data_IF_831968147675
#
_entry.id   IF_831968147675
#
_cell.length_a   1.000
_cell.length_b   1.000
_cell.length_c   1.000
_cell.angle_alpha   90.00
_cell.angle_beta   90.00
_cell.angle_gamma   90.00
#
_symmetry.space_group_name_H-M   'P 1'
#
loop_
_entity.id
_entity.type
_entity.pdbx_description
1 polymer ?
#
# COMPACT_ATOMS: atom_id res chain seq x y z
N UNK A 1 -12.13 4.90 -10.19
CA UNK A 1 -11.71 3.32 -9.90
C UNK A 1 -12.93 2.76 -9.18
N UNK A 2 -13.01 1.30 -9.26
CA UNK A 2 -13.39 0.28 -9.22
C UNK A 2 -12.87 -0.10 -7.39
N UNK A 3 -13.51 -0.99 -6.57
CA UNK A 3 -13.43 -1.24 -5.52
C UNK A 3 -12.38 -2.52 -5.91
N UNK A 4 -12.77 -3.52 -7.04
CA UNK A 4 -12.01 -4.34 -7.19
C UNK A 4 -10.81 -4.13 -8.19
N UNK A 5 -10.66 -3.25 -8.76
CA UNK A 5 -9.56 -2.68 -9.87
C UNK A 5 -8.71 -2.51 -8.51
N UNK A 6 -8.85 -1.49 -7.41
CA UNK A 6 -8.46 -0.88 -6.16
C UNK A 6 -7.67 -2.16 -5.53
N UNK A 7 -8.79 -3.16 -4.96
CA UNK A 7 -8.02 -4.53 -4.41
C UNK A 7 -6.83 -5.03 -5.21
N UNK A 8 -7.07 -5.59 -6.48
CA UNK A 8 -6.15 -5.92 -6.90
C UNK A 8 -4.42 -5.25 -7.25
N UNK A 9 -4.92 -4.05 -7.57
CA UNK A 9 -3.57 -2.86 -7.15
C UNK A 9 -3.27 -3.34 -6.22
N UNK A 10 -3.78 -3.13 -5.05
CA UNK A 10 -2.67 -3.34 -3.44
C UNK A 10 -2.21 -4.34 -3.57
N UNK A 11 -2.77 -5.41 -3.51
CA UNK A 11 -2.36 -6.90 -3.66
C UNK A 11 -0.60 -6.78 -4.58
N UNK A 12 -1.18 -6.45 -5.72
CA UNK A 12 0.15 -6.47 -6.67
C UNK A 12 0.98 -5.21 -6.06
N UNK A 13 0.79 -4.13 -5.26
CA UNK A 13 2.08 -3.90 -4.95
C UNK A 13 2.56 -4.54 -4.03
N UNK A 14 1.97 -5.17 -2.84
CA UNK A 14 2.44 -5.92 -1.92
C UNK A 14 3.23 -6.72 -2.21
N UNK A 15 2.80 -8.20 -3.43
CA UNK A 15 3.86 -8.77 -3.78
C UNK A 15 4.62 -8.22 -4.07
N UNK A 16 4.79 -7.18 -5.18
CA UNK A 16 6.14 -6.44 -5.40
C UNK A 16 6.75 -6.64 -4.36
N UNK A 17 6.60 -5.88 -3.00
CA UNK A 17 7.66 -5.68 -2.20
C UNK A 17 8.34 -6.91 -1.75
N UNK A 18 7.24 -7.80 -1.60
CA UNK A 18 8.10 -9.12 -1.13
C UNK A 18 8.54 -9.74 -2.27
N UNK A 19 8.62 -9.32 -3.01
CA UNK A 19 9.76 -9.64 -4.29
C UNK A 19 11.03 -9.17 -3.80
N UNK A 20 11.04 -7.82 -3.93
CA UNK A 20 12.01 -6.98 -3.83
C UNK A 20 12.92 -7.43 -1.98
N UNK A 21 12.09 -7.98 -1.06
CA UNK A 21 12.63 -7.92 -0.01
C UNK A 21 13.50 -9.78 -0.18
N UNK A 22 12.76 -10.57 -1.15
CA UNK A 22 13.28 -11.88 -1.16
C UNK A 22 14.82 -11.70 -2.46
N UNK A 23 14.43 -11.05 -3.13
CA UNK A 23 15.56 -10.70 -3.62
C UNK A 23 17.14 -9.90 -3.11
N UNK A 24 16.78 -8.80 -2.16
CA UNK A 24 17.27 -8.53 -1.42
C UNK A 24 18.34 -9.79 -0.85
N UNK A 25 17.34 -10.65 -0.21
CA UNK A 25 18.09 -11.99 0.42
C UNK A 25 19.34 -12.45 0.17
N UNK A 26 19.08 -12.63 -1.71
CA UNK A 26 20.27 -13.13 -2.34
C UNK A 26 21.45 -12.19 -2.73
N UNK A 27 21.21 -10.90 -1.59
CA UNK A 27 22.51 -9.98 -2.58
C UNK A 27 21.54 -8.93 -4.01
N UNK A 28 21.09 -9.43 -4.60
CA UNK A 28 20.24 -8.93 -5.94
C UNK A 28 18.86 -7.44 -5.38
N UNK A 29 19.25 -6.02 -5.67
CA UNK A 29 18.73 -5.12 -5.69
C UNK A 29 17.29 -5.30 -6.46
N UNK A 30 16.68 -5.09 -6.76
CA UNK A 30 15.66 -5.11 -7.86
C UNK A 30 15.56 -3.67 -8.30
N UNK A 31 15.97 -2.31 -8.10
CA UNK A 31 16.01 -1.37 -8.35
C UNK A 31 16.92 -1.33 -9.06
N UNK A 32 17.77 -1.96 -9.31
CA UNK A 32 18.82 -2.06 -10.06
C UNK A 32 18.49 -2.41 -11.80
N UNK A 33 17.17 -3.25 -11.64
CA UNK A 33 16.55 -3.64 -12.94
C UNK A 33 15.73 -2.75 -13.44
N UNK A 34 15.80 -1.90 -14.49
CA UNK A 34 14.89 -0.80 -15.19
C UNK A 34 13.80 -1.31 -15.00
N UNK A 35 13.22 -2.23 -15.27
CA UNK A 35 11.88 -2.80 -15.46
C UNK A 35 11.37 -2.38 -14.62
N UNK A 36 11.68 -3.19 -13.11
CA UNK A 36 11.15 -2.90 -12.27
C UNK A 36 11.25 -1.17 -11.35
N UNK A 37 12.16 -0.77 -11.29
CA UNK A 37 11.88 1.02 -11.36
C UNK A 37 10.75 1.61 -12.00
N UNK A 38 10.86 1.28 -13.41
CA UNK A 38 9.66 1.80 -14.59
C UNK A 38 8.08 1.58 -14.04
N UNK A 39 7.82 0.24 -13.50
CA UNK A 39 6.31 -0.50 -12.80
C UNK A 39 6.25 0.42 -11.50
N UNK A 40 7.46 0.79 -10.94
CA UNK A 40 7.18 1.63 -9.22
C UNK A 40 7.31 2.92 -10.09
N UNK A 41 7.69 3.67 -10.81
CA UNK A 41 7.39 5.00 -11.15
C UNK A 41 5.69 5.20 -11.60
N UNK A 42 5.33 4.23 -12.67
CA UNK A 42 4.30 3.88 -13.19
C UNK A 42 2.67 4.12 -12.00
N UNK A 43 3.27 3.57 -11.26
CA UNK A 43 2.25 2.78 -10.08
C UNK A 43 2.06 4.12 -9.12
N UNK A 44 2.92 4.90 -8.70
CA UNK A 44 3.05 5.84 -7.99
C UNK A 44 2.39 7.24 -8.74
N UNK A 45 2.57 7.28 -10.25
CA UNK A 45 2.21 8.16 -11.02
C UNK A 45 0.11 8.06 -11.06
N UNK A 46 0.11 7.06 -11.62
CA UNK A 46 -1.25 6.40 -11.09
C UNK A 46 -1.90 7.07 -10.11
N UNK A 47 -1.37 6.38 -8.33
CA UNK A 47 -2.00 6.90 -7.41
C UNK A 47 -2.02 8.28 -7.55
N UNK A 48 -1.11 8.71 -7.91
CA UNK A 48 -1.17 10.74 -8.00
C UNK A 48 -2.85 10.77 -8.84
N UNK A 49 -2.41 10.50 -9.55
CA UNK A 49 -4.04 11.15 -10.70
C UNK A 49 -5.77 9.98 -10.10
N UNK A 50 -5.19 9.28 -9.62
CA UNK A 50 -6.44 8.57 -9.03
C UNK A 50 -6.96 9.05 -7.69
N UNK A 51 -6.20 9.40 -6.73
CA UNK A 51 -6.52 9.65 -5.26
C UNK A 51 -5.36 11.11 -4.58
N UNK A 52 -6.36 11.79 -3.99
CA UNK A 52 -5.92 13.09 -3.25
C UNK A 52 -4.54 12.85 -2.54
N UNK A 53 -3.60 13.54 -1.75
CA UNK A 53 -2.81 13.54 -1.02
C UNK A 53 -3.16 12.37 0.30
N UNK A 54 -4.71 12.54 1.12
CA UNK A 54 -4.89 11.72 2.52
C UNK A 54 -4.96 10.32 1.92
N UNK A 55 -5.83 10.06 0.55
CA UNK A 55 -5.84 8.59 0.09
C UNK A 55 -4.67 7.91 -0.26
N UNK A 56 -3.68 8.64 -0.82
CA UNK A 56 -2.41 8.13 -0.88
C UNK A 56 -1.54 7.83 0.38
N UNK A 57 -1.86 8.92 1.45
CA UNK A 57 -0.94 8.51 2.71
C UNK A 57 -1.62 7.32 3.38
N UNK A 58 -3.08 7.23 3.44
CA UNK A 58 -3.68 5.91 4.05
C UNK A 58 -3.01 4.74 3.05
N UNK A 59 -3.02 4.42 1.49
CA UNK A 59 -2.62 3.42 1.33
C UNK A 59 -0.70 3.29 1.72
N UNK A 60 -0.04 4.05 1.44
CA UNK A 60 1.15 4.01 1.87
C UNK A 60 1.76 3.83 3.56
N UNK A 61 0.44 4.16 4.36
CA UNK A 61 0.63 3.57 5.40
C UNK A 61 -0.02 2.49 5.89
N UNK A 62 -1.15 2.06 4.44
CA UNK A 62 -1.27 0.25 4.76
C UNK A 62 -0.32 -0.39 3.78
N UNK A 63 0.39 -0.04 3.29
CA UNK A 63 1.72 -1.37 2.44
C UNK A 63 2.81 -0.98 3.52
N UNK A 64 3.39 -0.06 3.98
CA UNK A 64 4.47 0.20 4.89
C UNK A 64 4.73 0.19 6.40
N UNK A 65 3.49 0.62 7.03
CA UNK A 65 3.58 1.04 8.23
C UNK A 65 2.12 0.29 8.89
N UNK A 66 1.74 -0.38 8.84
CA UNK A 66 0.77 -1.40 9.10
C UNK A 66 0.87 -2.36 10.31
N UNK A 67 1.70 -2.92 10.03
CA UNK A 67 2.78 -3.69 10.94
C UNK A 67 3.35 -3.53 11.35
N UNK A 68 3.43 -3.69 12.72
CA UNK A 68 4.73 -3.83 13.77
C UNK A 68 5.98 -4.19 13.39
N UNK A 69 7.18 -4.20 12.78
CA UNK A 69 8.55 -4.02 12.68
C UNK A 69 8.46 -5.32 13.78
N UNK A 70 8.56 -4.91 14.77
CA UNK A 70 9.11 -5.61 15.90
C UNK A 70 8.42 -7.30 15.98
N UNK A 71 6.91 -6.73 16.14
CA UNK A 71 6.30 -8.01 16.21
C UNK A 71 5.33 -8.71 15.61
N UNK A 72 5.42 -8.16 14.50
CA UNK A 72 4.60 -8.11 13.11
C UNK A 72 2.69 -7.93 13.13
N UNK A 73 2.26 -7.39 14.32
CA UNK A 73 1.26 -7.18 14.81
C UNK A 73 0.78 -6.08 13.59
N UNK A 74 -0.40 -6.11 13.48
CA UNK A 74 -1.50 -5.14 13.06
C UNK A 74 -1.60 -4.06 13.81
N UNK A 75 -0.84 -2.37 13.49
CA UNK A 75 -1.24 -1.22 14.24
C UNK A 75 -2.67 -0.90 14.20
N UNK A 76 -3.58 -0.70 15.52
CA UNK A 76 -4.89 -0.23 15.54
C UNK A 76 -4.51 1.38 15.10
N UNK A 77 -5.59 1.76 14.40
CA UNK A 77 -6.18 2.65 14.12
C UNK A 77 -7.03 3.59 15.16
N UNK A 78 -7.58 4.69 15.32
CA UNK A 78 -8.38 5.14 15.68
C UNK A 78 -9.26 6.43 14.72
N UNK A 79 -10.60 6.50 15.15
CA UNK A 79 -11.50 7.36 14.80
C UNK A 79 -11.38 8.52 15.29
N UNK A 80 -12.73 9.45 14.78
CA UNK A 80 -12.53 10.69 15.54
C UNK A 80 -13.17 10.79 16.55
N UNK A 81 -13.97 9.90 16.91
CA UNK A 81 -14.50 9.56 18.39
C UNK A 81 -13.02 8.96 19.03
N UNK A 82 -12.13 8.53 18.72
CA UNK A 82 -11.40 8.25 19.78
C UNK A 82 -11.38 6.18 20.31
N UNK A 83 -12.58 6.08 19.09
CA UNK A 83 -13.00 4.49 18.97
C UNK A 83 -11.55 3.46 18.14
N UNK A 84 -10.89 2.05 18.37
CA UNK A 84 -10.20 1.75 17.80
C UNK A 84 -10.83 0.73 16.76
N UNK A 85 -10.13 0.96 15.74
CA UNK A 85 -10.32 -0.15 14.43
C UNK A 85 -9.16 -0.38 13.95
N UNK A 86 -9.51 -1.72 13.12
CA UNK A 86 -8.24 -2.37 12.02
C UNK A 86 -8.94 -2.48 10.38
N UNK A 87 -7.43 -2.05 10.11
CA UNK A 87 -6.92 -2.65 8.55
C UNK A 87 -6.48 -3.60 8.39
N UNK A 88 -7.20 -4.80 7.52
CA UNK A 88 -6.48 -5.82 7.76
C UNK A 88 -6.62 -6.61 6.34
N UNK A 89 -7.21 -5.73 5.70
CA UNK A 89 -7.47 -6.48 3.80
C UNK A 89 -7.29 -4.60 2.95
N UNK A 90 -7.20 -4.98 2.09
CA UNK A 90 -7.32 -3.26 1.05
C UNK A 90 -8.94 -3.41 0.61
N UNK A 91 -9.52 -4.66 0.93
CA UNK A 91 -11.60 -3.99 0.78
C UNK A 91 -11.59 -2.99 2.46
N UNK A 92 -10.78 -3.57 3.28
CA UNK A 92 -11.12 -2.53 4.51
C UNK A 92 -10.29 -1.02 3.87
N UNK A 93 -8.88 -1.24 3.61
CA UNK A 93 -8.53 -0.08 2.99
C UNK A 93 -9.27 0.69 2.53
N UNK A 94 -10.13 0.20 1.07
CA UNK A 94 -10.68 0.93 0.24
C UNK A 94 -12.20 2.01 0.87
N UNK A 95 -12.70 1.74 2.11
CA UNK A 95 -13.57 1.99 2.84
C UNK A 95 -13.01 3.39 3.39
N UNK A 96 -11.89 3.58 3.44
CA UNK A 96 -10.98 4.46 3.98
C UNK A 96 -10.56 5.61 2.87
N UNK A 97 -10.51 5.22 1.71
CA UNK A 97 -10.04 5.98 0.41
C UNK A 97 -10.36 6.30 -0.85
N UNK A 98 -12.36 5.42 -0.59
CA UNK A 98 -12.99 5.65 -1.46
C UNK A 98 -13.61 6.86 -1.75
N UNK A 99 -13.55 8.12 -0.82
CA UNK A 99 -13.47 9.16 -0.78
C UNK A 99 -12.79 10.24 -0.98
N UNK A 100 -11.44 9.75 -1.18
CA UNK A 100 -10.13 10.46 -1.49
C UNK A 100 -9.96 10.27 -2.95
N UNK A 101 -10.78 10.02 -3.70
CA UNK A 101 -10.92 10.02 -5.03
C UNK A 101 -10.85 11.08 -6.01
N UNK A 102 -10.17 11.39 -6.50
CA UNK A 102 -9.83 12.94 -7.57
C UNK A 102 -11.37 12.30 -8.97
#
# INVERSE_FOLDING_TARGET
>A
MEKCNFVAMVNAIEKYDAEVERWADFGIELYELPICELTWELINMYLEEMFDKDGIDWINWYIYERKSIITGEVLPCFDEEGKEFYVNTPEDLWKLVEQHQK
#
